data_IF_405175631860
#
_entry.id   IF_405175631860
#
_cell.length_a   1.000
_cell.length_b   1.000
_cell.length_c   1.000
_cell.angle_alpha   90.00
_cell.angle_beta   90.00
_cell.angle_gamma   90.00
#
_symmetry.space_group_name_H-M   'P 1'
#
loop_
_entity.id
_entity.type
_entity.pdbx_description
1 polymer ?
#
# COMPACT_ATOMS: atom_id res chain seq x y z
N UNK A 1 -14.82 -22.31 5.83
CA UNK A 1 -15.13 -20.98 6.62
C UNK A 1 -15.91 -20.22 7.40
N UNK A 2 -14.75 -20.42 8.95
CA UNK A 2 -15.89 -19.77 10.14
C UNK A 2 -16.64 -18.55 10.26
N UNK A 3 -16.58 -17.39 9.49
CA UNK A 3 -17.33 -16.53 8.87
C UNK A 3 -16.89 -16.19 7.44
N UNK A 4 -18.03 -16.35 6.38
CA UNK A 4 -18.13 -16.43 5.40
C UNK A 4 -17.98 -14.81 4.68
N UNK A 5 -18.83 -14.09 5.47
CA UNK A 5 -19.15 -12.86 4.93
C UNK A 5 -17.85 -11.91 4.63
N UNK A 6 -17.25 -12.55 6.78
CA UNK A 6 -15.39 -11.51 6.76
C UNK A 6 -14.67 -12.49 5.85
N UNK A 7 -14.64 -13.79 5.61
CA UNK A 7 -13.72 -14.22 4.30
C UNK A 7 -13.69 -13.63 2.87
N UNK A 8 -15.14 -13.43 2.81
CA UNK A 8 -15.10 -12.67 1.89
C UNK A 8 -14.41 -10.98 1.42
N UNK A 9 -15.13 -10.24 2.27
CA UNK A 9 -13.81 -8.75 2.93
C UNK A 9 -13.28 -9.03 2.81
N UNK A 10 -12.09 -10.13 2.93
CA UNK A 10 -10.62 -9.91 4.01
C UNK A 10 -9.80 -10.53 2.28
N UNK A 11 -10.51 -11.29 1.48
CA UNK A 11 -10.23 -11.86 -0.15
C UNK A 11 -10.38 -10.37 -1.01
N UNK A 12 -11.63 -9.45 -0.95
CA UNK A 12 -11.13 -8.54 -1.73
C UNK A 12 -10.66 -7.70 -1.64
N UNK A 13 -10.40 -7.27 -0.11
CA UNK A 13 -9.15 -6.42 0.32
C UNK A 13 -8.01 -6.66 -0.16
N UNK A 14 -7.56 -7.97 0.30
CA UNK A 14 -6.31 -8.42 -0.36
C UNK A 14 -6.49 -8.04 -1.81
N UNK A 15 -7.12 -8.89 -2.83
CA UNK A 15 -7.30 -8.39 -4.59
C UNK A 15 -6.78 -7.21 -4.71
N UNK A 16 -7.66 -6.58 -4.27
CA UNK A 16 -7.05 -4.65 -4.59
C UNK A 16 -5.76 -4.16 -4.16
N UNK A 17 -5.33 -5.03 -2.68
CA UNK A 17 -4.34 -4.29 -2.92
C UNK A 17 -2.90 -4.99 -3.31
N UNK A 18 -3.46 -6.23 -3.86
CA UNK A 18 -2.41 -7.23 -4.80
C UNK A 18 -2.30 -5.99 -6.21
N UNK A 19 -3.57 -5.55 -6.58
CA UNK A 19 -3.31 -5.45 -8.00
C UNK A 19 -2.42 -4.01 -7.99
N UNK A 20 -2.31 -3.48 -6.36
CA UNK A 20 -1.61 -2.02 -6.31
C UNK A 20 0.06 -2.37 -6.26
N UNK A 21 0.16 -3.61 -5.85
CA UNK A 21 1.66 -4.59 -6.06
C UNK A 21 2.18 -4.37 -7.41
N UNK A 22 1.36 -4.31 -8.60
CA UNK A 22 1.42 -4.88 -9.95
C UNK A 22 2.08 -3.03 -10.36
N UNK A 23 1.63 -2.08 -9.62
CA UNK A 23 2.23 -0.99 -9.42
C UNK A 23 3.76 -0.46 -8.95
N UNK A 24 4.23 -1.50 -8.00
CA UNK A 24 5.04 -1.42 -7.66
C UNK A 24 6.44 -1.01 -7.98
N UNK A 25 6.72 -2.00 -9.05
CA UNK A 25 8.18 -1.81 -10.14
C UNK A 25 8.22 -0.67 -10.57
N UNK A 26 7.11 0.09 -11.00
CA UNK A 26 6.87 1.25 -11.70
C UNK A 26 7.25 2.25 -10.68
N UNK A 27 6.73 2.35 -9.38
CA UNK A 27 7.20 3.30 -8.16
C UNK A 27 8.78 2.78 -7.69
N UNK A 28 8.75 1.68 -7.66
CA UNK A 28 10.60 1.89 -7.30
C UNK A 28 11.57 2.63 -8.67
N UNK A 29 11.06 2.09 -9.67
CA UNK A 29 11.99 2.91 -10.70
C UNK A 29 12.03 4.01 -10.82
N UNK A 30 10.44 4.62 -10.52
CA UNK A 30 10.49 6.35 -10.21
C UNK A 30 11.08 6.62 -9.04
N UNK A 31 11.08 5.99 -7.60
CA UNK A 31 11.58 6.23 -6.49
C UNK A 31 13.43 6.36 -6.83
N UNK A 32 13.66 5.65 -7.68
CA UNK A 32 15.60 5.97 -7.70
C UNK A 32 15.46 6.86 -8.84
N UNK A 33 14.77 6.98 -9.87
CA UNK A 33 15.04 8.35 -10.65
C UNK A 33 14.96 8.94 -9.92
N UNK A 34 14.10 9.63 -9.12
CA UNK A 34 14.24 10.70 -8.26
C UNK A 34 15.11 10.95 -7.49
N UNK A 35 15.62 10.33 -6.76
CA UNK A 35 17.22 10.52 -5.76
C UNK A 35 18.38 10.77 -7.31
N UNK A 36 18.30 9.98 -8.59
CA UNK A 36 19.57 9.99 -9.41
C UNK A 36 19.49 11.44 -10.65
N UNK A 37 18.13 12.01 -10.33
CA UNK A 37 18.31 13.31 -11.69
C UNK A 37 17.89 14.26 -10.66
N UNK A 38 17.89 14.35 -9.16
CA UNK A 38 17.92 15.79 -8.14
C UNK A 38 18.82 16.54 -8.74
N UNK A 39 18.49 17.65 -8.69
CA UNK A 39 19.48 18.74 -8.87
C UNK A 39 19.40 20.13 -7.96
N UNK A 40 18.57 19.92 -7.02
CA UNK A 40 18.08 20.55 -5.63
C UNK A 40 19.11 20.73 -4.91
N UNK A 41 19.38 21.81 -4.59
CA UNK A 41 20.38 21.70 -3.03
C UNK A 41 19.91 20.83 -1.33
N UNK A 42 18.98 21.10 -1.96
CA UNK A 42 17.33 20.43 -0.50
C UNK A 42 17.00 19.49 -0.91
N UNK A 43 17.87 18.32 -0.74
CA UNK A 43 17.25 16.80 -1.13
C UNK A 43 16.39 15.92 0.22
N UNK A 44 15.84 16.57 1.32
CA UNK A 44 15.00 16.31 2.10
C UNK A 44 13.34 15.77 1.77
N UNK A 45 12.87 16.36 0.62
CA UNK A 45 12.05 15.78 0.80
C UNK A 45 11.63 14.75 -0.45
N UNK A 46 12.79 14.73 -1.72
CA UNK A 46 12.86 13.78 -2.41
C UNK A 46 13.23 12.54 -1.76
N UNK A 47 14.21 12.89 -0.85
CA UNK A 47 14.30 11.12 -0.22
C UNK A 47 13.33 10.61 0.41
N UNK A 48 12.70 11.35 1.31
CA UNK A 48 11.25 10.78 2.10
C UNK A 48 10.49 10.43 1.07
N UNK A 49 9.98 11.27 -0.32
CA UNK A 49 9.10 11.01 -1.20
C UNK A 49 9.84 9.15 -1.99
N UNK A 50 11.00 9.30 -2.15
CA UNK A 50 11.63 7.95 -2.95
C UNK A 50 11.57 7.16 -1.66
N UNK A 51 11.59 7.08 -0.16
CA UNK A 51 11.48 5.84 0.85
C UNK A 51 10.08 6.18 1.17
N UNK A 52 9.22 6.37 1.09
CA UNK A 52 7.75 5.74 0.55
C UNK A 52 7.43 5.52 -0.24
N UNK A 53 7.70 5.83 -1.39
CA UNK A 53 7.50 4.92 -3.09
C UNK A 53 8.23 3.75 -2.45
N UNK A 54 9.31 3.54 -2.05
CA UNK A 54 10.74 2.29 -1.94
C UNK A 54 9.89 1.48 -1.01
N UNK A 55 8.94 1.74 0.17
CA UNK A 55 7.86 1.39 1.36
C UNK A 55 6.85 0.69 0.84
N UNK A 56 6.12 1.19 -0.29
CA UNK A 56 5.14 1.07 -0.50
C UNK A 56 4.65 -0.82 -0.35
N UNK A 57 4.93 -1.41 -0.37
CA UNK A 57 4.59 -2.84 -1.05
C UNK A 57 4.68 -3.74 0.77
N UNK A 58 5.07 -3.10 1.63
CA UNK A 58 5.39 -3.20 3.27
C UNK A 58 4.39 -3.71 3.73
N UNK A 59 3.37 -2.37 3.63
CA UNK A 59 1.81 -2.81 3.82
C UNK A 59 0.86 -3.26 3.38
N UNK A 60 1.09 -3.51 2.14
CA UNK A 60 0.24 -4.49 1.19
C UNK A 60 0.68 -6.02 1.40
N UNK A 61 2.05 -6.41 1.95
CA UNK A 61 2.63 -7.54 2.36
C UNK A 61 2.17 -7.95 3.76
N UNK A 62 1.86 -6.71 4.80
CA UNK A 62 1.13 -7.05 6.00
C UNK A 62 0.01 -7.68 5.76
N UNK A 63 -0.93 -6.83 4.81
CA UNK A 63 -2.44 -7.25 4.55
C UNK A 63 -2.86 -8.95 5.02
N UNK A 64 -1.48 -9.82 4.52
CA UNK A 64 -1.84 -11.61 4.57
C UNK A 64 -1.79 -11.80 6.05
N UNK A 65 -1.11 -10.87 7.00
CA UNK A 65 -1.15 -11.05 8.32
C UNK A 65 -2.74 -10.95 8.92
N UNK A 66 -3.81 -10.47 8.10
CA UNK A 66 -5.00 -10.10 8.22
C UNK A 66 -5.77 -11.88 8.33
N UNK A 67 -5.08 -12.89 7.42
CA UNK A 67 -5.64 -14.24 7.46
C UNK A 67 -4.84 -15.26 8.47
N UNK A 68 -4.26 -14.86 9.20
CA UNK A 68 -3.62 -15.23 10.82
C UNK A 68 -4.55 -14.59 12.24
N UNK A 69 -5.10 -13.75 12.22
CA UNK A 69 -5.88 -13.11 12.98
C UNK A 69 -7.58 -13.94 12.61
N UNK A 70 -7.82 -13.90 11.40
CA UNK A 70 -8.89 -14.77 11.30
C UNK A 70 -8.76 -16.12 11.14
N UNK A 71 -8.01 -16.84 11.34
CA UNK A 71 -7.74 -18.38 11.61
C UNK A 71 -7.80 -18.54 12.89
N UNK A 72 -7.58 -16.96 13.97
CA UNK A 72 -7.41 -17.10 15.07
C UNK A 72 -8.97 -16.74 16.25
N UNK A 73 -9.89 -16.32 14.96
CA UNK A 73 -11.21 -16.29 15.58
C UNK A 73 -11.13 -14.18 15.90
N UNK A 74 -9.95 -13.97 15.41
CA UNK A 74 -10.27 -12.46 15.68
C UNK A 74 -10.65 -11.61 14.56
N UNK A 75 -11.63 -11.62 14.61
CA UNK A 75 -12.74 -11.07 13.22
C UNK A 75 -11.95 -9.68 13.07
N UNK A 76 -12.46 -9.13 14.25
CA UNK A 76 -12.92 -7.69 14.29
C UNK A 76 -11.12 -7.02 13.94
N UNK A 77 -10.00 -7.52 14.20
CA UNK A 77 -8.97 -7.67 14.26
C UNK A 77 -8.50 -7.76 13.13
N UNK A 78 -8.89 -8.91 12.45
CA UNK A 78 -8.71 -9.15 10.98
C UNK A 78 -8.93 -8.12 9.96
N UNK A 79 -10.31 -7.41 9.82
CA UNK A 79 -10.67 -6.37 9.35
C UNK A 79 -9.91 -5.35 9.60
N UNK A 80 -9.72 -4.88 10.99
CA UNK A 80 -8.65 -3.83 10.98
C UNK A 80 -7.81 -3.73 10.10
N UNK A 81 -6.84 -4.46 10.38
CA UNK A 81 -5.92 -5.05 10.16
C UNK A 81 -6.16 -5.13 8.53
N UNK A 82 -6.79 -5.70 7.62
CA UNK A 82 -7.13 -5.42 6.52
C UNK A 82 -7.45 -4.05 5.82
N UNK A 83 -7.81 -3.10 6.81
CA UNK A 83 -8.86 -1.85 5.98
C UNK A 83 -7.31 -0.47 6.63
N UNK A 84 -6.38 -0.84 7.59
CA UNK A 84 -5.22 -0.05 7.61
C UNK A 84 -4.76 0.25 6.02
N UNK A 85 -4.98 -0.62 5.74
CA UNK A 85 -3.70 -1.20 4.15
C UNK A 85 -4.69 -0.03 3.07
N UNK A 86 -5.70 -0.01 2.79
CA UNK A 86 -6.61 0.93 2.02
C UNK A 86 -5.77 2.51 2.19
N UNK A 87 -5.44 2.89 3.29
CA UNK A 87 -5.67 4.19 3.81
C UNK A 87 -3.90 4.52 2.59
N UNK A 88 -3.21 3.43 2.25
CA UNK A 88 -2.34 3.84 0.89
C UNK A 88 -2.94 3.20 -0.39
N UNK A 89 -3.60 2.60 -0.57
CA UNK A 89 -4.28 3.06 -1.86
C UNK A 89 -5.23 4.54 -2.19
N UNK A 90 -5.83 4.84 -0.94
CA UNK A 90 -6.16 5.94 -0.78
C UNK A 90 -5.07 7.04 -1.21
N UNK A 91 -3.61 7.29 -0.42
CA UNK A 91 -2.59 7.91 -0.58
C UNK A 91 -2.49 7.64 -2.24
N UNK A 92 -2.21 6.90 -3.12
CA UNK A 92 -1.78 6.54 -4.32
C UNK A 92 -2.91 7.45 -5.19
N UNK A 93 -3.81 7.20 -4.88
CA UNK A 93 -5.45 7.69 -5.45
C UNK A 93 -4.75 9.70 -5.46
N UNK A 94 -4.78 9.77 -4.56
CA UNK A 94 -4.54 11.30 -3.63
C UNK A 94 -3.40 11.50 -4.84
N UNK A 95 -2.04 11.17 -4.95
CA UNK A 95 -0.90 11.32 -5.57
C UNK A 95 -1.82 11.24 -7.21
N UNK A 96 -1.72 10.29 -7.49
CA UNK A 96 -2.96 10.22 -9.05
C UNK A 96 -3.44 11.88 -8.81
N UNK A 97 -4.01 11.65 -8.73
CA UNK A 97 -5.17 12.73 -8.78
C UNK A 97 -4.29 14.16 -9.04
N UNK A 98 -3.50 14.60 -8.08
CA UNK A 98 -2.72 15.62 -7.52
C UNK A 98 -1.45 15.47 -9.26
N UNK A 99 -1.55 14.62 -9.61
CA UNK A 99 -0.47 14.52 -10.58
C UNK A 99 -1.50 14.71 -12.04
N UNK A 100 -3.00 14.88 -12.09
CA UNK A 100 -3.49 15.42 -13.17
C UNK A 100 -4.08 16.94 -13.11
N UNK A 101 -4.02 18.00 -12.16
CA UNK A 101 -4.30 19.09 -11.96
C UNK A 101 -3.24 19.97 -12.56
N UNK A 102 -2.12 19.22 -12.36
CA UNK A 102 -0.58 20.17 -13.19
C UNK A 102 -0.85 19.52 -14.70
#
# INVERSE_FOLDING_TARGET
MKNRTVAYWLLFINAINLITLVAYPYMLFMSFYMIASSKTDDYILEYIAAGVLATYPVPVLASFTCWAFYKNYKFKTALVMANLILIWVAILLLAALASTLV
#
